data_IF_665746926928
#
_entry.id   IF_665746926928
#
_cell.length_a   1.000
_cell.length_b   1.000
_cell.length_c   1.000
_cell.angle_alpha   90.00
_cell.angle_beta   90.00
_cell.angle_gamma   90.00
#
_symmetry.space_group_name_H-M   'P 1'
#
loop_
_entity.id
_entity.type
_entity.pdbx_description
1 polymer ?
#
# COMPACT_ATOMS: atom_id res chain seq x y z
N UNK A 1 -3.66 -9.36 0.82
CA UNK A 1 -3.23 -8.42 0.52
C UNK A 1 -4.29 -7.79 1.58
N UNK A 2 -5.37 -8.17 2.74
CA UNK A 2 -5.59 -8.10 3.49
C UNK A 2 -5.02 -7.30 4.83
N UNK A 3 -3.54 -7.70 5.00
CA UNK A 3 -2.83 -7.41 5.94
C UNK A 3 -2.53 -6.18 5.77
N UNK A 4 -2.00 -5.12 4.72
CA UNK A 4 -1.76 -4.26 4.38
C UNK A 4 -2.85 -2.98 4.79
N UNK A 5 -4.33 -3.43 4.49
CA UNK A 5 -5.33 -2.39 4.12
C UNK A 5 -5.53 -2.45 5.58
N UNK A 6 -5.72 -3.15 6.66
CA UNK A 6 -5.53 -3.27 7.96
C UNK A 6 -4.44 -2.57 8.81
N UNK A 7 -3.23 -2.73 8.43
CA UNK A 7 -2.28 -2.09 8.97
C UNK A 7 -2.22 -0.29 8.89
N UNK A 8 -2.93 -0.09 7.28
CA UNK A 8 -3.04 1.60 6.63
C UNK A 8 -4.27 1.86 7.86
N UNK A 9 -5.55 1.35 8.07
CA UNK A 9 -6.36 1.73 9.07
C UNK A 9 -5.95 1.89 10.27
N UNK A 10 -5.25 0.62 10.73
CA UNK A 10 -4.83 1.08 11.95
C UNK A 10 -3.25 1.87 12.64
N UNK A 11 -2.72 1.89 11.60
CA UNK A 11 -2.15 3.27 11.21
C UNK A 11 -2.33 4.24 11.28
N UNK A 12 -3.35 4.96 10.50
CA UNK A 12 -4.22 5.99 10.55
C UNK A 12 -4.77 6.19 12.25
N UNK A 13 -5.19 5.36 12.55
CA UNK A 13 -6.35 5.30 14.15
C UNK A 13 -5.55 5.92 15.14
N UNK A 14 -3.92 5.40 14.92
CA UNK A 14 -3.00 5.54 15.87
C UNK A 14 -1.82 6.75 16.21
N UNK A 15 -2.37 7.09 14.61
CA UNK A 15 -1.68 8.89 14.30
C UNK A 15 -2.65 10.06 14.14
N UNK A 16 -1.75 11.01 14.56
CA UNK A 16 -2.95 12.45 14.56
C UNK A 16 -2.80 12.62 12.70
N UNK A 17 -3.93 13.71 12.03
CA UNK A 17 -3.89 14.00 10.88
C UNK A 17 -2.55 14.75 10.79
N UNK A 18 -2.45 14.96 9.61
CA UNK A 18 -1.32 15.60 9.22
C UNK A 18 0.25 15.24 9.08
N UNK A 19 1.11 15.73 9.77
CA UNK A 19 2.48 15.81 9.94
C UNK A 19 3.32 14.53 10.52
N UNK A 20 2.16 13.96 11.12
CA UNK A 20 2.90 12.75 12.36
C UNK A 20 2.16 11.72 11.13
N UNK A 21 0.61 11.52 10.84
CA UNK A 21 0.50 10.33 10.14
C UNK A 21 1.01 10.56 9.14
N UNK A 22 1.65 11.33 7.94
CA UNK A 22 2.02 11.67 6.42
C UNK A 22 3.67 10.08 6.96
N UNK A 23 4.45 11.16 8.14
CA UNK A 23 5.86 10.48 8.43
C UNK A 23 5.14 9.02 8.65
N UNK A 24 4.60 8.71 9.46
CA UNK A 24 4.17 7.18 9.48
C UNK A 24 4.26 6.46 8.63
N UNK A 25 3.43 7.11 7.67
CA UNK A 25 3.21 6.14 6.37
C UNK A 25 4.33 6.18 5.44
N UNK A 26 5.00 7.16 5.26
CA UNK A 26 6.41 7.15 4.70
C UNK A 26 7.19 6.30 5.28
N UNK A 27 7.14 5.98 6.41
CA UNK A 27 8.04 5.23 7.49
C UNK A 27 7.60 3.43 6.92
N UNK A 28 5.90 3.72 7.28
CA UNK A 28 5.36 2.58 6.56
C UNK A 28 5.90 1.76 4.80
N UNK A 29 6.33 2.79 4.14
CA UNK A 29 7.04 2.77 2.87
C UNK A 29 8.60 2.24 2.98
N UNK A 30 8.58 2.51 4.23
CA UNK A 30 10.46 2.10 4.68
C UNK A 30 10.48 0.49 4.70
N UNK A 31 9.62 0.24 5.73
CA UNK A 31 8.96 -1.16 6.42
C UNK A 31 8.73 -2.33 4.88
N UNK A 32 7.75 -1.36 4.38
CA UNK A 32 7.48 -2.50 2.86
C UNK A 32 8.57 -2.90 2.17
N UNK A 33 9.42 -1.56 1.87
CA UNK A 33 10.79 -1.74 1.25
C UNK A 33 11.74 -3.15 1.39
N UNK A 34 12.45 -2.80 2.61
CA UNK A 34 12.76 -3.53 3.58
C UNK A 34 12.08 -5.28 3.71
N UNK A 35 10.72 -5.54 3.59
CA UNK A 35 9.91 -6.64 3.31
C UNK A 35 10.17 -7.44 1.97
N UNK A 36 10.65 -6.63 0.85
CA UNK A 36 10.40 -6.90 -0.27
C UNK A 36 12.40 -7.43 -0.27
N UNK A 37 13.06 -6.60 0.32
CA UNK A 37 14.37 -7.07 0.31
C UNK A 37 14.60 -8.59 1.16
N UNK A 38 14.05 -8.49 2.94
CA UNK A 38 14.15 -9.71 3.36
C UNK A 38 13.62 -10.64 2.50
N UNK A 39 12.37 -10.94 2.25
CA UNK A 39 11.79 -11.96 1.86
C UNK A 39 12.53 -12.90 0.64
N UNK A 40 12.99 -12.34 -0.21
CA UNK A 40 13.62 -13.30 -1.50
C UNK A 40 15.00 -13.74 -0.54
N UNK A 41 15.83 -12.82 -0.07
CA UNK A 41 16.78 -13.38 1.02
C UNK A 41 16.56 -14.78 2.19
N UNK A 42 15.59 -14.80 2.80
CA UNK A 42 14.62 -15.44 3.72
C UNK A 42 14.48 -16.73 2.39
N UNK A 43 13.88 -16.14 1.51
CA UNK A 43 13.75 -17.52 0.14
C UNK A 43 14.70 -18.11 -0.22
N UNK A 44 15.58 -17.38 -0.57
CA UNK A 44 16.76 -17.94 -1.50
C UNK A 44 17.58 -18.99 -0.29
N UNK A 45 17.96 -18.35 1.30
CA UNK A 45 18.61 -19.52 2.05
C UNK A 45 17.92 -20.59 2.46
N UNK A 46 16.13 -20.32 2.70
CA UNK A 46 15.21 -21.59 2.31
C UNK A 46 15.79 -22.84 1.28
N UNK A 47 15.50 -21.96 0.31
CA UNK A 47 15.61 -23.28 -0.65
C UNK A 47 16.68 -24.19 -0.83
N UNK A 48 18.07 -22.91 -0.17
CA UNK A 48 19.17 -23.18 -0.55
C UNK A 48 19.78 -24.73 0.33
N UNK A 49 18.84 -24.41 1.95
CA UNK A 49 19.69 -25.20 2.65
C UNK A 49 18.41 -26.36 2.99
N UNK A 50 17.16 -26.51 2.59
CA UNK A 50 15.72 -27.53 2.90
C UNK A 50 15.56 -28.15 1.91
N UNK A 51 15.19 -27.33 1.05
CA UNK A 51 14.37 -27.78 -0.28
C UNK A 51 13.30 -26.54 -1.17
N UNK A 52 13.29 -26.96 -2.11
CA UNK A 52 12.41 -25.84 -2.98
C UNK A 52 10.73 -25.66 -2.67
N UNK A 53 10.23 -26.41 -1.60
CA UNK A 53 9.23 -26.41 -0.91
C UNK A 53 9.33 -25.62 0.59
N UNK A 54 10.57 -25.47 0.82
CA UNK A 54 10.74 -25.02 2.27
C UNK A 54 10.25 -23.27 2.66
N UNK A 55 10.39 -22.33 1.51
CA UNK A 55 10.42 -21.41 1.47
C UNK A 55 8.95 -20.79 2.48
N UNK A 56 7.85 -21.77 1.70
CA UNK A 56 6.19 -21.75 2.26
C UNK A 56 6.42 -21.69 3.57
N UNK A 57 7.00 -22.94 3.80
CA UNK A 57 7.14 -23.14 5.61
C UNK A 57 7.27 -22.21 6.48
N UNK A 58 8.52 -21.68 5.95
CA UNK A 58 9.46 -20.60 6.60
C UNK A 58 8.44 -19.10 6.74
N UNK A 59 7.92 -19.04 5.27
CA UNK A 59 6.41 -18.25 5.73
C UNK A 59 5.62 -18.19 6.44
N UNK A 60 4.96 -19.17 6.53
CA UNK A 60 4.05 -19.82 7.74
C UNK A 60 4.70 -19.44 8.91
N UNK A 61 5.20 -19.72 9.29
CA UNK A 61 6.48 -19.33 10.55
C UNK A 61 6.42 -18.13 10.93
N UNK A 62 7.19 -17.37 9.64
CA UNK A 62 7.21 -15.93 10.00
C UNK A 62 6.28 -15.48 10.28
N UNK A 63 4.76 -16.00 9.57
CA UNK A 63 3.84 -15.05 9.94
C UNK A 63 3.08 -15.10 11.45
N UNK A 64 3.64 -16.06 12.47
CA UNK A 64 2.98 -15.79 13.94
C UNK A 64 3.82 -14.77 14.87
N UNK A 65 4.95 -14.18 14.15
CA UNK A 65 5.74 -13.41 15.05
C UNK A 65 5.02 -12.09 14.83
N UNK A 66 4.52 -11.42 13.54
CA UNK A 66 3.44 -10.52 13.60
C UNK A 66 2.28 -10.14 14.68
N UNK A 67 1.67 -11.33 15.06
CA UNK A 67 0.44 -11.36 15.51
C UNK A 67 1.26 -11.68 17.05
N UNK A 68 1.97 -12.25 17.41
CA UNK A 68 2.95 -12.02 19.18
C UNK A 68 2.73 -10.74 19.35
N UNK A 69 3.41 -9.59 18.29
CA UNK A 69 4.21 -8.60 18.18
C UNK A 69 2.75 -8.10 18.44
N UNK A 70 1.89 -8.21 17.31
CA UNK A 70 0.44 -6.73 17.72
C UNK A 70 -0.35 -7.10 19.40
N UNK A 71 -0.03 -8.22 19.36
CA UNK A 71 -1.37 -9.04 20.98
C UNK A 71 0.09 -8.49 22.09
N UNK A 72 1.05 -8.80 21.79
CA UNK A 72 1.94 -7.79 23.15
C UNK A 72 2.27 -6.34 23.27
N UNK A 73 1.90 -6.05 22.05
CA UNK A 73 2.69 -4.29 21.87
C UNK A 73 1.33 -3.54 21.46
N UNK A 74 0.33 -3.66 21.25
CA UNK A 74 -0.69 -3.09 21.07
C UNK A 74 -1.72 -3.46 22.06
N UNK A 75 -2.09 -2.34 23.16
CA UNK A 75 -2.55 -1.99 24.14
C UNK A 75 -4.01 -1.84 23.56
N UNK A 76 -5.01 -2.99 23.12
CA UNK A 76 -6.65 -2.62 22.96
C UNK A 76 -7.53 -1.17 23.42
N UNK A 77 -7.27 -0.56 24.58
CA UNK A 77 -7.11 0.53 25.40
C UNK A 77 -6.94 1.50 24.52
N UNK A 78 -6.10 1.49 23.87
CA UNK A 78 -5.58 3.10 23.09
C UNK A 78 -6.16 3.43 21.58
N UNK A 79 -7.25 2.54 21.72
CA UNK A 79 -7.91 2.37 20.10
C UNK A 79 -9.30 2.44 20.22
N UNK A 80 -9.79 1.89 21.40
CA UNK A 80 -11.16 1.97 21.95
C UNK A 80 -11.55 3.13 22.74
N UNK A 81 -10.66 4.06 23.28
CA UNK A 81 -10.97 5.20 23.83
C UNK A 81 -11.62 6.63 22.64
N UNK A 82 -11.21 6.50 21.69
CA UNK A 82 -11.29 6.87 20.42
C UNK A 82 -12.53 6.55 20.04
N UNK A 83 -13.32 5.73 20.23
CA UNK A 83 -14.74 5.08 20.17
C UNK A 83 -15.59 6.07 21.33
N UNK A 84 -15.14 6.14 22.50
CA UNK A 84 -15.82 6.46 23.33
C UNK A 84 -17.32 8.12 23.00
N UNK A 85 -16.99 8.37 22.17
CA UNK A 85 -18.14 9.57 21.66
C UNK A 85 -18.98 9.18 20.37
N UNK A 86 -18.89 7.72 20.53
CA UNK A 86 -20.20 6.60 19.25
C UNK A 86 -20.98 6.24 20.17
N UNK A 87 -20.76 6.23 21.89
CA UNK A 87 -21.57 5.50 23.00
C UNK A 87 -23.29 5.66 22.63
N UNK A 88 -23.76 6.19 21.26
CA UNK A 88 -25.14 6.24 21.44
C UNK A 88 -25.65 5.28 19.54
N UNK A 89 -24.64 4.55 19.00
CA UNK A 89 -25.60 4.12 18.49
C UNK A 89 -25.20 1.91 18.49
N UNK A 90 -26.03 2.28 19.72
CA UNK A 90 -26.41 0.96 19.06
C UNK A 90 -25.80 -0.36 18.30
N UNK A 91 -25.37 -1.88 18.93
CA UNK A 91 -25.47 -3.20 18.20
C UNK A 91 -25.58 -3.00 16.99
N UNK A 92 -25.39 -2.09 15.78
CA UNK A 92 -25.22 -2.73 14.35
C UNK A 92 -24.74 -3.47 13.98
N UNK A 93 -24.50 -4.84 13.84
CA UNK A 93 -24.51 -5.54 12.74
C UNK A 93 -24.05 -5.01 11.51
N UNK A 94 -23.06 -5.10 11.08
CA UNK A 94 -22.70 -4.97 9.45
C UNK A 94 -23.47 -4.96 8.41
N UNK A 95 -24.84 -4.52 8.72
CA UNK A 95 -26.00 -5.29 7.65
C UNK A 95 -25.72 -4.71 6.16
N UNK A 96 -25.56 -5.36 5.25
CA UNK A 96 -25.11 -5.47 3.19
C UNK A 96 -26.25 -4.07 3.44
N UNK A 97 -27.19 -3.76 3.87
CA UNK A 97 -27.94 -2.50 3.93
C UNK A 97 -26.70 -1.05 4.70
N UNK A 98 -26.54 -0.76 5.15
CA UNK A 98 -25.65 -0.11 5.46
C UNK A 98 -24.08 0.22 4.27
N UNK A 99 -24.03 -0.87 4.20
CA UNK A 99 -22.90 -1.04 2.91
C UNK A 99 -23.38 -0.24 1.83
N UNK A 100 -24.69 -0.90 1.09
CA UNK A 100 -25.38 0.20 -0.08
C UNK A 100 -25.51 1.27 0.16
N UNK A 101 -26.32 1.38 1.31
CA UNK A 101 -26.69 2.92 1.97
C UNK A 101 -24.63 3.63 1.67
N UNK A 102 -23.97 3.05 2.07
CA UNK A 102 -22.64 3.95 2.21
C UNK A 102 -22.36 4.32 0.69
N UNK A 103 -22.36 3.14 -0.19
CA UNK A 103 -21.79 2.78 -1.70
C UNK A 103 -22.92 3.89 -2.71
N UNK A 104 -24.52 3.83 -2.28
CA UNK A 104 -24.66 4.74 -2.88
C UNK A 104 -25.18 6.53 -2.21
N UNK A 105 -24.28 6.65 -1.64
CA UNK A 105 -23.90 8.19 -1.27
C UNK A 105 -23.32 8.93 -2.79
N UNK A 106 -24.18 9.76 -2.92
CA UNK A 106 -23.35 10.25 -4.31
C UNK A 106 -21.97 11.28 -3.98
N UNK A 107 -20.83 10.69 -5.06
CA UNK A 107 -19.86 10.97 -4.56
C UNK A 107 -18.59 9.57 -4.13
N UNK A 108 -19.50 9.07 -3.64
CA UNK A 108 -18.36 7.59 -2.91
C UNK A 108 -18.09 6.92 -4.31
N UNK A 109 -18.96 6.23 -4.80
CA UNK A 109 -18.76 5.46 -5.95
C UNK A 109 -18.02 6.06 -6.91
N UNK A 110 -18.12 7.57 -7.21
CA UNK A 110 -16.96 7.73 -8.36
C UNK A 110 -15.79 8.11 -7.66
N UNK A 111 -15.59 8.43 -6.24
CA UNK A 111 -14.18 8.16 -5.53
C UNK A 111 -13.48 6.68 -5.87
N UNK A 112 -14.23 5.90 -5.32
CA UNK A 112 -13.72 4.21 -5.31
C UNK A 112 -13.31 3.81 -6.80
N UNK A 113 -14.46 4.72 -7.67
CA UNK A 113 -13.89 3.92 -9.33
C UNK A 113 -12.47 4.65 -9.88
N UNK A 114 -12.46 5.82 -9.45
CA UNK A 114 -11.39 6.69 -9.66
C UNK A 114 -10.52 6.39 -8.88
N UNK A 115 -9.84 5.71 -7.59
CA UNK A 115 -9.37 5.05 -6.98
C UNK A 115 -8.75 3.93 -7.65
N UNK A 116 -9.66 3.32 -7.82
CA UNK A 116 -9.43 1.75 -8.24
C UNK A 116 -9.30 1.58 -9.84
N UNK A 117 -9.73 2.88 -10.36
CA UNK A 117 -9.07 2.56 -12.24
C UNK A 117 -7.46 2.71 -12.24
N UNK A 118 -6.74 2.96 -11.54
CA UNK A 118 -5.36 3.01 -12.21
C UNK A 118 -4.69 1.94 -11.22
N UNK A 119 -5.50 1.48 -10.19
CA UNK A 119 -4.60 0.28 -9.22
C UNK A 119 -4.82 -1.03 -9.90
N UNK A 120 -5.92 -1.12 -10.60
CA UNK A 120 -6.20 -2.35 -11.28
C UNK A 120 -5.16 -2.16 -12.76
N UNK A 121 -4.94 -1.22 -13.68
CA UNK A 121 -4.45 -1.98 -14.73
C UNK A 121 -2.78 -1.89 -14.03
N UNK A 122 -2.82 -1.19 -13.03
CA UNK A 122 -1.34 -1.41 -12.38
C UNK A 122 -0.69 -2.66 -11.25
N UNK A 123 -1.83 -3.17 -11.27
CA UNK A 123 -1.32 -4.75 -10.83
C UNK A 123 -1.68 -5.69 -11.81
N UNK A 124 -2.27 -5.49 -13.34
CA UNK A 124 -2.28 -6.42 -14.06
C UNK A 124 -0.82 -6.34 -14.65
N UNK A 125 -0.27 -5.09 -15.24
CA UNK A 125 1.28 -4.62 -15.55
C UNK A 125 1.87 -5.35 -14.47
N UNK A 126 1.70 -5.28 -13.21
CA UNK A 126 2.62 -6.23 -12.58
C UNK A 126 2.94 -7.75 -12.92
N UNK A 127 1.73 -8.06 -13.26
CA UNK A 127 1.54 -9.68 -13.29
C UNK A 127 2.16 -9.67 -14.43
N UNK A 128 1.75 -8.81 -15.68
CA UNK A 128 2.28 -9.63 -17.04
C UNK A 128 3.88 -9.07 -17.32
N UNK A 129 4.06 -8.79 -16.39
CA UNK A 129 5.82 -7.79 -16.70
C UNK A 129 6.47 -9.26 -15.50
N UNK A 130 5.76 -9.66 -15.14
CA UNK A 130 6.48 -10.91 -13.75
C UNK A 130 6.65 -11.65 -15.42
N UNK A 131 5.74 -12.60 -15.70
CA UNK A 131 5.31 -13.58 -16.24
C UNK A 131 6.68 -13.20 -17.99
N UNK A 132 6.41 -12.02 -18.33
CA UNK A 132 7.21 -11.86 -19.24
C UNK A 132 9.12 -11.62 -19.48
N UNK A 133 8.97 -11.81 -18.15
CA UNK A 133 10.63 -11.19 -17.70
C UNK A 133 11.09 -13.02 -17.76
N UNK A 134 9.85 -13.86 -17.01
CA UNK A 134 10.24 -15.31 -17.24
C UNK A 134 10.41 -15.47 -18.68
N UNK A 135 9.21 -15.27 -19.73
CA UNK A 135 9.60 -16.13 -20.52
C UNK A 135 10.26 -16.05 -21.96
N UNK A 136 10.33 -14.66 -21.76
CA UNK A 136 11.12 -13.61 -23.05
C UNK A 136 13.09 -13.42 -22.54
N UNK A 137 13.49 -13.25 -20.82
CA UNK A 137 14.64 -13.31 -20.78
C UNK A 137 15.29 -14.69 -19.85
N UNK A 138 14.68 -15.28 -20.48
CA UNK A 138 14.51 -16.84 -19.08
C UNK A 138 15.16 -16.27 -17.76
N UNK A 139 15.10 -15.63 -17.14
CA UNK A 139 15.10 -15.01 -16.22
C UNK A 139 14.73 -16.12 -14.48
N UNK A 140 15.71 -16.68 -14.11
CA UNK A 140 15.72 -18.09 -13.43
C UNK A 140 15.15 -17.31 -11.87
N UNK A 141 14.60 -18.21 -11.30
CA UNK A 141 14.44 -17.48 -10.03
C UNK A 141 14.93 -16.62 -9.22
N UNK A 142 16.33 -16.79 -9.30
CA UNK A 142 17.31 -15.92 -8.43
C UNK A 142 17.11 -14.38 -9.31
N UNK A 143 17.05 -14.35 -10.54
CA UNK A 143 16.96 -12.88 -11.39
C UNK A 143 15.85 -12.53 -10.86
N UNK A 144 14.68 -13.35 -11.02
CA UNK A 144 13.68 -12.65 -10.35
C UNK A 144 13.59 -12.15 -9.07
N UNK A 145 13.86 -12.76 -7.68
CA UNK A 145 14.03 -12.53 -6.70
C UNK A 145 15.14 -11.50 -6.49
N UNK A 146 16.14 -11.00 -7.42
CA UNK A 146 16.87 -9.71 -7.58
C UNK A 146 16.15 -8.95 -8.25
N UNK A 147 15.35 -8.61 -8.88
CA UNK A 147 14.56 -7.40 -9.48
C UNK A 147 13.48 -7.53 -8.28
N UNK A 148 13.34 -8.27 -7.54
CA UNK A 148 12.19 -8.36 -6.23
C UNK A 148 12.79 -7.22 -5.33
N UNK A 149 13.89 -7.40 -4.97
CA UNK A 149 15.15 -6.64 -4.42
C UNK A 149 15.45 -5.49 -4.71
N UNK A 150 15.55 -5.19 -6.02
CA UNK A 150 15.68 -4.13 -6.87
C UNK A 150 14.30 -3.23 -6.60
N UNK A 151 13.39 -3.40 -6.95
CA UNK A 151 11.79 -3.09 -6.92
C UNK A 151 11.25 -1.91 -5.38
N UNK A 152 11.99 -3.41 -4.13
CA UNK A 152 12.19 -3.00 -2.68
C UNK A 152 12.93 -2.01 -2.40
N UNK A 153 14.31 -1.47 -2.76
CA UNK A 153 14.88 -0.80 -2.82
C UNK A 153 14.43 1.08 -2.96
N UNK A 154 13.81 0.70 -4.60
CA UNK A 154 12.92 2.01 -5.19
C UNK A 154 12.10 2.15 -4.25
N UNK A 155 11.57 1.33 -3.71
CA UNK A 155 9.97 1.75 -2.80
C UNK A 155 10.38 2.00 -1.94
N UNK A 156 11.50 1.40 -0.92
CA UNK A 156 12.07 2.52 0.10
C UNK A 156 12.37 3.71 0.00
N UNK A 157 13.10 3.91 -0.85
CA UNK A 157 13.95 5.00 -1.85
C UNK A 157 12.78 6.32 -1.99
N UNK A 158 11.56 6.03 -2.58
CA UNK A 158 10.43 6.93 -2.89
C UNK A 158 9.33 6.85 -1.83
N UNK A 159 9.14 6.11 -1.36
CA UNK A 159 7.68 6.17 -0.70
C UNK A 159 8.56 6.20 0.87
N UNK A 160 9.73 5.76 1.39
CA UNK A 160 10.26 5.92 2.51
C UNK A 160 10.72 7.57 2.45
N UNK A 161 12.11 7.05 1.58
CA UNK A 161 12.73 8.77 2.33
C UNK A 161 11.96 10.06 1.89
N UNK A 162 11.96 9.68 -0.06
CA UNK A 162 11.35 10.96 -0.55
C UNK A 162 10.03 11.22 0.05
N UNK A 163 9.11 10.72 0.17
CA UNK A 163 7.65 11.27 1.11
C UNK A 163 8.33 11.95 2.56
N UNK A 164 8.92 11.17 3.25
CA UNK A 164 9.27 12.47 4.63
C UNK A 164 10.11 13.31 4.52
N UNK A 165 11.01 13.48 3.24
CA UNK A 165 11.81 14.68 2.97
C UNK A 165 11.01 15.64 1.69
N UNK A 166 10.30 15.03 1.65
CA UNK A 166 9.54 16.36 0.84
C UNK A 166 8.72 16.97 1.98
N UNK A 167 7.97 16.28 2.55
CA UNK A 167 7.22 16.83 3.43
C UNK A 167 8.01 17.64 4.75
N UNK A 168 9.81 17.73 4.89
CA UNK A 168 10.42 18.62 5.46
C UNK A 168 10.53 19.67 4.65
N UNK A 169 10.50 19.99 3.45
CA UNK A 169 10.52 20.97 2.77
C UNK A 169 9.23 21.58 2.18
N UNK A 170 8.09 21.14 2.08
CA UNK A 170 7.25 21.72 1.89
C UNK A 170 5.81 21.45 2.55
N UNK A 171 4.98 22.31 2.89
CA UNK A 171 3.41 22.14 3.55
C UNK A 171 2.63 21.13 3.09
N UNK A 172 1.55 20.85 3.37
CA UNK A 172 0.93 19.33 2.80
C UNK A 172 0.25 20.05 1.81
N UNK A 173 -0.32 21.17 2.32
CA UNK A 173 -1.28 21.49 0.54
C UNK A 173 -0.56 21.64 -0.52
N UNK A 174 1.03 21.90 -0.49
CA UNK A 174 1.98 22.56 -1.49
C UNK A 174 1.97 20.74 -2.23
N UNK A 175 2.13 20.05 -1.32
CA UNK A 175 2.54 18.59 -1.61
C UNK A 175 1.51 18.14 -2.12
N UNK A 176 0.00 17.90 -1.62
CA UNK A 176 -1.12 17.88 -2.27
C UNK A 176 -1.45 18.27 -3.29
N UNK A 177 -0.94 19.45 -3.73
CA UNK A 177 -1.05 20.21 -5.12
C UNK A 177 0.19 19.82 -6.00
N UNK A 178 1.07 20.01 -5.75
CA UNK A 178 2.26 19.07 -6.48
C UNK A 178 1.40 17.31 -7.53
N UNK A 179 1.17 17.06 -6.26
CA UNK A 179 0.20 15.18 -6.59
C UNK A 179 -0.75 15.67 -7.28
N UNK A 180 -1.56 16.95 -7.34
CA UNK A 180 -2.97 17.00 -7.81
C UNK A 180 -2.53 17.19 -9.27
N UNK A 181 -1.34 18.55 -9.26
CA UNK A 181 -0.77 18.90 -10.82
C UNK A 181 -0.13 17.23 -11.53
N UNK A 182 0.72 16.93 -11.10
CA UNK A 182 1.08 15.32 -11.50
C UNK A 182 0.00 14.59 -11.91
N UNK A 183 -1.30 14.23 -10.93
CA UNK A 183 -2.73 13.48 -11.60
C UNK A 183 -3.36 13.85 -12.56
N UNK A 184 -3.25 14.89 -12.60
CA UNK A 184 -3.93 16.06 -13.30
C UNK A 184 -3.63 16.05 -15.21
N UNK A 185 -2.00 16.23 -14.91
CA UNK A 185 -1.45 16.03 -16.28
C UNK A 185 -0.97 14.89 -16.39
N UNK A 186 -1.18 13.36 -16.19
CA UNK A 186 -1.03 12.13 -16.04
C UNK A 186 -2.57 12.12 -16.75
N UNK A 187 -3.56 12.32 -16.44
CA UNK A 187 -5.04 12.36 -16.78
C UNK A 187 -5.48 13.02 -17.70
N UNK A 188 -4.58 14.13 -18.31
CA UNK A 188 -4.57 15.10 -19.69
C UNK A 188 -3.42 14.04 -20.49
N UNK A 189 -3.06 13.69 -20.02
CA UNK A 189 -2.09 12.44 -21.24
C UNK A 189 -3.03 11.70 -21.82
N UNK A 190 -4.37 11.03 -20.49
CA UNK A 190 -4.78 9.41 -20.97
C UNK A 190 -5.63 10.19 -21.43
N UNK A 191 -6.29 11.07 -22.07
CA UNK A 191 -7.64 12.23 -22.38
C UNK A 191 -6.76 12.60 -23.89
N UNK A 192 -7.00 12.14 -24.85
CA UNK A 192 -6.62 12.70 -25.98
C UNK A 192 -7.72 13.94 -27.12
N UNK A 193 -8.75 13.62 -26.03
CA UNK A 193 -9.92 15.07 -26.57
C UNK A 193 -9.96 15.94 -26.17
N UNK A 194 -9.21 16.43 -25.32
CA UNK A 194 -8.85 17.64 -24.17
C UNK A 194 -7.74 18.57 -24.85
N UNK A 195 -6.65 17.77 -25.82
CA UNK A 195 -5.79 18.44 -26.46
C UNK A 195 -6.22 19.55 -27.72
N UNK A 196 -7.31 18.79 -28.07
CA UNK A 196 -8.13 19.87 -29.45
C UNK A 196 -8.81 21.32 -29.64
N UNK A 197 -9.02 21.29 -27.74
CA UNK A 197 -9.66 22.64 -27.58
C UNK A 197 -9.06 23.60 -27.01
N UNK A 198 -7.57 23.54 -26.76
CA UNK A 198 -6.68 24.81 -26.37
C UNK A 198 -5.92 25.27 -27.52
N UNK A 199 -6.47 24.74 -28.80
CA UNK A 199 -5.48 25.64 -29.68
C UNK A 199 -6.43 25.64 -31.05
N UNK A 200 -7.49 26.79 -30.70
CA UNK A 200 -8.24 27.78 -31.36
C UNK A 200 -8.78 28.93 -30.73
#
# INVERSE_FOLDING_TARGET
MHGQQAHQTLLSALTNPGKERTNAFGRMGLTFGLGFIATPIFSIIATKLLSESAPIIVSAILCIVPVIVLEHCLDRKSFEEHEVDISEVSNNHMSIANVVRILNRPGVLNVMFKKNAPIVPMLLIFSIMQLYLIEQFNADAQTGQLIQMMTGVCIMCSNGFGVIWMRKRFTEQTLLFIGMIFFVSLQRLRNPAVMQQDVF
#
